data_IF_715609353767
#
_entry.id   IF_715609353767
#
_cell.length_a   1.000
_cell.length_b   1.000
_cell.length_c   1.000
_cell.angle_alpha   90.00
_cell.angle_beta   90.00
_cell.angle_gamma   90.00
#
_symmetry.space_group_name_H-M   'P 1'
#
loop_
_entity.id
_entity.type
_entity.pdbx_description
1 polymer ?
#
# COMPACT_ATOMS: atom_id res chain seq x y z
N UNK A 1 17.03 12.15 7.42
CA UNK A 1 15.86 12.40 6.66
C UNK A 1 15.68 11.88 5.46
N UNK A 2 15.35 10.88 5.09
CA UNK A 2 15.64 10.05 3.99
C UNK A 2 14.57 10.06 3.04
N UNK A 3 14.62 10.77 1.62
CA UNK A 3 13.85 11.07 0.68
C UNK A 3 12.58 9.87 0.67
N UNK A 4 11.44 10.14 1.02
CA UNK A 4 9.82 9.95 0.49
C UNK A 4 10.32 9.67 -0.66
N UNK A 5 9.81 8.49 -1.62
CA UNK A 5 10.13 8.52 -3.03
C UNK A 5 8.78 9.33 -3.69
N UNK A 6 7.86 10.30 -2.55
CA UNK A 6 6.60 10.76 -3.38
C UNK A 6 7.25 11.95 -2.92
N UNK A 7 7.85 12.59 -4.22
CA UNK A 7 8.23 14.56 -4.01
C UNK A 7 6.90 15.31 -4.05
N UNK A 8 6.71 15.54 -3.06
CA UNK A 8 5.38 16.58 -2.74
C UNK A 8 6.61 17.83 -3.11
N UNK A 9 6.86 18.27 -4.03
CA UNK A 9 6.99 19.52 -4.14
C UNK A 9 5.89 20.44 -5.04
N UNK A 10 5.21 21.05 -3.87
CA UNK A 10 4.21 22.15 -3.44
C UNK A 10 4.31 23.69 -3.03
N UNK A 11 4.37 24.47 -3.37
CA UNK A 11 4.17 25.67 -2.89
C UNK A 11 2.54 25.41 -1.99
N UNK A 12 2.98 26.25 -0.72
CA UNK A 12 1.31 26.34 0.42
C UNK A 12 -0.33 26.75 -0.48
N UNK A 13 0.16 26.87 -1.71
CA UNK A 13 -1.15 27.29 -2.31
C UNK A 13 -2.13 26.36 -2.62
N UNK A 14 -2.39 24.81 -1.44
CA UNK A 14 -3.32 24.02 -1.56
C UNK A 14 -3.26 23.41 -2.80
N UNK A 15 -2.80 22.69 -3.82
CA UNK A 15 -2.35 21.86 -5.06
C UNK A 15 -1.73 20.93 -4.59
N UNK A 16 -1.88 19.74 -4.47
CA UNK A 16 -1.47 18.13 -4.48
C UNK A 16 -1.28 18.23 -5.86
N UNK A 17 -0.33 18.24 -6.42
CA UNK A 17 -0.04 18.15 -7.80
C UNK A 17 0.74 16.91 -7.71
N UNK A 18 0.44 15.52 -7.47
CA UNK A 18 1.49 14.66 -7.69
C UNK A 18 1.64 14.32 -8.96
N UNK A 19 2.73 14.50 -9.64
CA UNK A 19 2.83 14.31 -11.02
C UNK A 19 2.91 12.81 -11.25
N UNK A 20 2.09 12.25 -12.23
CA UNK A 20 1.77 11.11 -12.66
C UNK A 20 2.80 9.95 -13.37
N UNK A 21 4.04 11.06 -13.57
CA UNK A 21 5.34 10.45 -14.31
C UNK A 21 6.66 10.02 -13.19
N UNK A 22 6.09 10.75 -11.72
CA UNK A 22 7.15 10.40 -11.16
C UNK A 22 6.95 8.96 -9.96
N UNK A 23 5.31 8.28 -10.27
CA UNK A 23 4.77 7.12 -9.34
C UNK A 23 4.75 5.65 -10.19
N UNK A 24 4.30 6.14 -11.48
CA UNK A 24 4.41 4.80 -12.21
C UNK A 24 5.76 4.30 -13.32
N UNK A 25 5.78 3.08 -12.68
CA UNK A 25 7.04 2.62 -13.78
C UNK A 25 6.80 2.80 -15.28
N UNK A 26 7.26 3.54 -16.44
CA UNK A 26 7.57 3.77 -17.92
C UNK A 26 7.17 2.37 -18.96
N UNK A 27 7.63 1.03 -17.69
CA UNK A 27 8.29 -0.06 -18.97
C UNK A 27 6.68 -1.22 -18.40
N UNK A 28 5.54 -0.42 -17.54
CA UNK A 28 4.44 -1.61 -17.25
C UNK A 28 3.38 -0.65 -17.42
N UNK A 29 2.25 -1.57 -17.43
CA UNK A 29 0.95 -1.23 -18.28
C UNK A 29 0.59 -0.47 -16.79
N UNK A 30 -0.80 0.89 -17.46
CA UNK A 30 -0.91 1.51 -16.11
C UNK A 30 -2.50 1.67 -16.39
N UNK A 31 -3.39 0.92 -15.66
CA UNK A 31 -4.92 1.02 -16.00
C UNK A 31 -5.09 2.07 -15.32
N UNK A 32 -6.53 2.47 -15.75
CA UNK A 32 -7.33 3.96 -15.12
C UNK A 32 -9.17 3.27 -15.16
N UNK A 33 -9.71 3.44 -13.89
CA UNK A 33 -10.84 2.88 -13.88
C UNK A 33 -11.12 1.81 -13.49
N UNK A 34 -12.24 1.02 -14.01
CA UNK A 34 -12.39 -0.35 -13.02
C UNK A 34 -11.29 -1.41 -13.86
N UNK A 35 -10.50 -2.30 -12.76
CA UNK A 35 -10.36 -3.61 -13.44
C UNK A 35 -10.59 -4.75 -12.98
N UNK A 36 -10.75 -5.75 -13.79
CA UNK A 36 -11.03 -6.84 -13.64
C UNK A 36 -10.17 -7.52 -12.58
N UNK A 37 -10.25 -9.00 -11.92
CA UNK A 37 -10.23 -9.57 -11.26
C UNK A 37 -8.53 -10.72 -11.57
N UNK A 38 -7.60 -10.01 -12.19
CA UNK A 38 -6.63 -10.24 -13.06
C UNK A 38 -5.25 -10.77 -12.25
N UNK A 39 -4.55 -11.71 -12.80
CA UNK A 39 -3.25 -12.30 -12.18
C UNK A 39 -2.41 -11.35 -12.14
N UNK A 40 -1.31 -11.26 -11.21
CA UNK A 40 -0.07 -10.33 -11.71
C UNK A 40 1.08 -10.66 -11.33
N UNK A 41 1.32 -11.67 -10.95
CA UNK A 41 2.41 -12.70 -10.75
C UNK A 41 2.62 -14.23 -11.62
N UNK A 42 3.99 -14.16 -12.31
CA UNK A 42 4.39 -15.48 -12.90
C UNK A 42 5.56 -16.46 -12.46
N UNK A 43 5.85 -15.55 -11.56
CA UNK A 43 6.85 -16.21 -10.28
C UNK A 43 6.48 -16.32 -8.78
N UNK A 44 7.50 -16.53 -8.31
CA UNK A 44 7.62 -16.60 -6.70
C UNK A 44 7.70 -15.02 -6.01
N UNK A 45 6.86 -14.46 -5.59
CA UNK A 45 6.90 -13.26 -4.92
C UNK A 45 7.25 -13.63 -3.46
N UNK A 46 8.57 -13.20 -3.25
CA UNK A 46 9.24 -12.89 -1.83
C UNK A 46 9.05 -11.20 -1.14
N UNK A 47 8.73 -10.54 -1.87
CA UNK A 47 8.16 -9.15 -1.57
C UNK A 47 6.98 -8.38 -1.93
N UNK A 48 6.46 -7.85 -0.83
CA UNK A 48 5.51 -6.94 -2.06
C UNK A 48 6.21 -5.43 -1.25
N UNK A 49 5.78 -4.54 -2.49
CA UNK A 49 5.86 -2.93 -2.31
C UNK A 49 4.70 -2.45 -3.04
N UNK A 50 3.99 -1.74 -1.80
CA UNK A 50 2.71 -1.07 -1.96
C UNK A 50 2.64 0.71 -1.93
N UNK A 51 2.49 1.23 -2.71
CA UNK A 51 2.82 3.02 -2.58
C UNK A 51 1.26 3.04 -3.28
N UNK A 52 0.76 3.38 -2.16
CA UNK A 52 -0.90 4.06 -1.79
C UNK A 52 -0.87 5.43 -1.81
N UNK A 53 -1.66 5.98 -2.78
CA UNK A 53 -1.90 7.45 -2.68
C UNK A 53 -3.01 8.15 -3.02
N UNK A 54 -4.39 7.63 -1.60
CA UNK A 54 -5.77 8.54 -2.05
C UNK A 54 -6.87 7.50 -2.46
N UNK A 55 -6.16 6.05 -2.27
CA UNK A 55 -7.48 5.24 -2.50
C UNK A 55 -7.22 4.22 -1.41
N UNK A 56 -8.42 3.11 -1.60
CA UNK A 56 -8.45 2.48 -0.36
C UNK A 56 -7.99 0.87 -1.37
N UNK A 57 -7.06 0.14 -0.07
CA UNK A 57 -6.82 -1.09 -0.33
C UNK A 57 -6.85 -1.66 0.27
N UNK A 58 -7.55 -3.01 0.10
CA UNK A 58 -7.90 -4.16 1.14
C UNK A 58 -6.62 -5.43 0.00
N UNK A 59 -6.27 -6.24 1.36
CA UNK A 59 -5.63 -7.27 1.26
C UNK A 59 -6.56 -8.20 1.83
N UNK A 60 -6.47 -9.13 0.89
CA UNK A 60 -7.36 -10.45 1.19
C UNK A 60 -6.70 -11.49 0.48
N UNK A 61 -7.05 -12.93 1.34
CA UNK A 61 -6.45 -14.14 1.07
C UNK A 61 -6.76 -14.20 -0.65
N UNK A 62 -5.71 -14.92 -1.39
CA UNK A 62 -6.58 -15.52 -2.25
C UNK A 62 -6.69 -16.78 -2.50
N UNK A 63 -7.70 -17.30 -3.26
CA UNK A 63 -8.19 -18.83 -3.06
C UNK A 63 -7.59 -19.84 -4.11
N UNK A 64 -5.87 -19.37 -4.44
CA UNK A 64 -4.74 -19.94 -5.14
C UNK A 64 -3.57 -19.90 -4.52
N UNK A 65 -2.69 -20.08 -5.32
CA UNK A 65 -1.33 -20.09 -4.95
C UNK A 65 -0.63 -18.61 -6.00
N UNK A 66 -1.63 -17.96 -6.77
CA UNK A 66 -1.44 -16.46 -7.46
C UNK A 66 -1.72 -15.22 -6.61
N UNK A 67 -1.40 -14.15 -7.01
CA UNK A 67 -1.61 -13.10 -7.11
C UNK A 67 -2.40 -12.61 -7.74
N UNK A 68 -3.48 -11.59 -7.51
CA UNK A 68 -4.59 -11.03 -7.90
C UNK A 68 -4.62 -9.59 -7.55
N UNK A 69 -5.06 -8.63 -8.87
CA UNK A 69 -6.00 -7.71 -8.88
C UNK A 69 -6.65 -7.33 -8.76
N UNK A 70 -7.51 -6.09 -8.54
CA UNK A 70 -9.33 -5.38 -8.52
C UNK A 70 -8.75 -4.45 -8.23
N UNK A 71 -9.96 -3.32 -9.28
CA UNK A 71 -9.79 -1.99 -9.07
C UNK A 71 -11.27 -1.77 -9.71
N UNK A 72 -12.04 -0.82 -8.28
CA UNK A 72 -13.33 -0.65 -8.48
C UNK A 72 -13.55 0.69 -8.42
N UNK A 73 -13.64 1.99 -9.35
CA UNK A 73 -14.04 2.98 -8.98
C UNK A 73 -13.03 4.02 -9.98
N UNK A 74 -12.32 4.97 -9.80
CA UNK A 74 -11.94 5.95 -10.80
C UNK A 74 -10.52 5.76 -10.19
N UNK A 75 -9.98 5.67 -10.43
CA UNK A 75 -7.61 5.97 -9.69
C UNK A 75 -7.16 5.24 -10.85
N UNK A 76 -5.95 5.38 -11.23
CA UNK A 76 -4.90 5.23 -11.76
C UNK A 76 -3.90 4.09 -10.63
N UNK A 77 -4.07 2.45 -11.45
CA UNK A 77 -3.54 1.71 -10.72
C UNK A 77 -2.33 0.82 -11.41
N UNK A 78 -0.82 0.48 -11.36
CA UNK A 78 0.11 -0.16 -11.64
C UNK A 78 0.18 -1.50 -11.13
N UNK A 79 0.15 -2.67 -11.34
CA UNK A 79 0.65 -3.79 -10.45
C UNK A 79 1.34 -5.17 -11.32
N UNK A 80 2.22 -5.32 -10.78
CA UNK A 80 3.21 -5.90 -11.80
C UNK A 80 4.26 -6.82 -10.92
N UNK A 81 4.77 -8.16 -10.95
CA UNK A 81 6.23 -8.54 -10.81
C UNK A 81 7.52 -8.59 -11.47
N UNK A 82 8.20 -8.31 -10.97
CA UNK A 82 9.91 -8.03 -11.73
C UNK A 82 10.60 -8.27 -10.23
N UNK A 83 11.94 -9.00 -10.59
CA UNK A 83 12.54 -9.57 -9.64
C UNK A 83 11.78 -10.33 -8.08
N UNK A 84 10.66 -11.01 -8.38
CA UNK A 84 10.37 -11.69 -7.55
C UNK A 84 9.75 -10.57 -5.93
N UNK A 85 9.91 -9.43 -6.77
CA UNK A 85 9.09 -8.28 -6.02
C UNK A 85 7.58 -8.11 -6.66
N UNK A 86 6.51 -7.56 -5.68
CA UNK A 86 4.90 -7.83 -6.05
C UNK A 86 5.12 -5.67 -6.26
N UNK A 87 4.99 -5.05 -7.31
CA UNK A 87 4.84 -3.82 -7.34
C UNK A 87 3.11 -3.57 -7.34
N UNK A 88 2.66 -2.50 -6.70
CA UNK A 88 1.14 -1.88 -6.37
C UNK A 88 1.27 -0.76 -6.50
N UNK A 89 1.21 -0.01 -7.21
CA UNK A 89 1.33 1.27 -6.90
C UNK A 89 -0.27 2.17 -7.79
N UNK A 90 -0.83 2.97 -7.04
CA UNK A 90 -1.62 3.24 -7.24
C UNK A 90 -2.40 4.99 -6.40
N UNK A 91 -2.64 5.59 -7.65
CA UNK A 91 -3.32 6.94 -7.19
C UNK A 91 -4.32 7.06 -7.78
N UNK A 92 -5.16 8.56 -6.76
CA UNK A 92 -6.45 8.79 -7.14
C UNK A 92 -6.20 10.30 -7.78
N UNK A 93 -6.61 10.46 -8.99
CA UNK A 93 -6.41 11.85 -9.66
C UNK A 93 -7.62 12.59 -9.47
N UNK A 94 -7.67 14.42 -9.04
CA UNK A 94 -8.96 14.68 -8.61
C UNK A 94 -9.43 14.60 -7.60
N UNK A 95 -8.91 15.17 -6.24
CA UNK A 95 -9.95 16.00 -5.39
C UNK A 95 -10.66 17.02 -5.69
N UNK A 96 -11.75 16.74 -6.44
CA UNK A 96 -12.45 17.94 -6.80
C UNK A 96 -13.28 18.14 -5.64
N UNK A 97 -12.94 19.53 -4.48
CA UNK A 97 -13.81 19.21 -3.41
C UNK A 97 -15.27 19.21 -4.16
N UNK A 98 -15.93 17.71 -3.02
CA UNK A 98 -17.46 17.86 -2.97
C UNK A 98 -17.25 16.73 -3.44
N UNK A 99 -16.44 15.90 -4.42
CA UNK A 99 -16.86 14.13 -4.78
C UNK A 99 -16.13 13.43 -4.49
N UNK A 100 -15.27 12.90 -3.96
CA UNK A 100 -14.48 11.60 -3.56
C UNK A 100 -15.35 10.90 -4.13
N UNK A 101 -14.68 10.10 -5.28
CA UNK A 101 -14.94 9.47 -6.21
C UNK A 101 -14.05 8.52 -5.44
N UNK A 102 -14.30 7.72 -4.66
CA UNK A 102 -13.41 6.73 -3.93
C UNK A 102 -13.25 5.38 -4.95
N UNK A 103 -11.89 5.57 -5.32
CA UNK A 103 -11.24 4.09 -6.10
C UNK A 103 -10.94 3.07 -4.34
N UNK A 104 -11.28 1.87 -5.24
CA UNK A 104 -10.85 0.25 -4.01
C UNK A 104 -10.08 -0.28 -4.89
N UNK A 105 -9.07 -0.54 -3.87
CA UNK A 105 -8.28 -1.53 -4.77
C UNK A 105 -8.65 -2.89 -3.45
N UNK A 106 -8.23 -4.39 -4.22
CA UNK A 106 -8.28 -5.68 -3.68
C UNK A 106 -6.75 -6.17 -4.56
N UNK A 107 -6.13 -6.57 -3.24
CA UNK A 107 -4.61 -7.34 -3.49
C UNK A 107 -5.25 -8.69 -3.02
N UNK A 108 -5.04 -9.78 -3.62
CA UNK A 108 -5.01 -10.90 -3.25
C UNK A 108 -4.04 -11.62 -3.11
N UNK A 109 -3.72 -11.94 -2.05
CA UNK A 109 -2.15 -13.24 -1.60
C UNK A 109 -2.14 -14.05 -1.01
N UNK A 110 -1.92 -15.32 -1.69
CA UNK A 110 -1.50 -16.71 -0.99
C UNK A 110 -1.89 -16.93 0.04
N UNK A 111 -2.50 -17.61 0.69
CA UNK A 111 -2.73 -17.87 2.16
C UNK A 111 -1.27 -18.27 3.10
N UNK A 112 -0.14 -19.10 1.78
CA UNK A 112 0.82 -19.30 2.12
C UNK A 112 2.50 -19.18 2.00
N UNK A 113 1.55 -17.49 1.26
CA UNK A 113 2.97 -16.81 1.14
C UNK A 113 3.98 -16.70 1.90
N UNK A 114 5.12 -17.09 1.12
CA UNK A 114 6.46 -17.11 2.31
C UNK A 114 7.13 -15.76 1.92
N UNK A 115 6.42 -14.51 2.30
CA UNK A 115 7.19 -13.31 1.97
C UNK A 115 8.19 -12.86 3.44
N UNK A 116 9.68 -12.22 2.43
CA UNK A 116 11.04 -12.06 3.66
C UNK A 116 10.67 -10.03 3.96
N UNK A 117 9.54 -9.85 3.11
CA UNK A 117 9.39 -8.20 3.25
C UNK A 117 8.47 -7.73 2.73
N UNK A 118 7.63 -7.04 3.43
CA UNK A 118 6.35 -6.23 2.99
C UNK A 118 6.66 -4.65 3.06
N UNK A 119 6.64 -3.67 2.40
CA UNK A 119 7.23 -2.43 2.53
C UNK A 119 5.44 -1.71 1.91
N UNK A 120 5.27 -0.58 2.72
CA UNK A 120 4.29 -0.19 2.66
C UNK A 120 3.86 1.35 2.91
N UNK A 121 4.14 2.32 1.49
CA UNK A 121 4.40 3.77 1.51
C UNK A 121 3.02 4.23 1.23
N UNK A 122 2.02 4.61 2.49
CA UNK A 122 0.95 5.18 2.33
C UNK A 122 0.89 6.79 2.47
N UNK A 123 0.94 7.53 1.48
CA UNK A 123 0.94 9.12 1.39
C UNK A 123 -0.43 9.63 2.40
N UNK A 124 -1.58 8.96 1.66
CA UNK A 124 -3.05 9.89 2.00
C UNK A 124 -4.18 8.06 1.45
N UNK A 125 -5.21 8.21 2.02
CA UNK A 125 -6.44 7.09 2.03
C UNK A 125 -6.56 5.78 3.07
N UNK A 126 -6.13 4.86 2.81
CA UNK A 126 -7.10 3.75 3.32
C UNK A 126 -6.51 2.33 3.41
N UNK A 127 -5.41 1.38 4.17
CA UNK A 127 -5.23 0.31 3.69
C UNK A 127 -5.29 -0.78 5.28
N UNK A 128 -6.62 -1.45 4.37
CA UNK A 128 -7.04 -2.35 5.13
C UNK A 128 -6.68 -4.19 4.99
N UNK A 129 -5.57 -5.03 6.07
CA UNK A 129 -5.03 -6.05 5.52
C UNK A 129 -4.81 -7.00 6.48
N UNK A 130 -5.37 -8.05 6.47
CA UNK A 130 -5.69 -9.09 7.63
C UNK A 130 -4.92 -10.58 6.91
N UNK A 131 -4.43 -11.44 8.04
CA UNK A 131 -3.12 -12.86 7.74
C UNK A 131 -2.50 -12.58 6.78
N UNK A 132 -1.83 -11.40 7.05
CA UNK A 132 -0.83 -10.90 6.37
C UNK A 132 0.77 -11.31 6.81
N UNK A 133 1.41 -11.93 6.58
CA UNK A 133 2.72 -12.58 7.16
C UNK A 133 4.08 -11.78 6.47
N UNK A 134 5.16 -11.25 7.04
CA UNK A 134 6.24 -11.25 6.56
C UNK A 134 7.40 -11.39 7.37
N UNK A 135 9.17 -11.71 7.04
CA UNK A 135 10.04 -11.35 7.45
C UNK A 135 9.94 -10.28 8.65
N UNK A 136 10.28 -9.26 7.76
CA UNK A 136 10.71 -8.09 7.61
C UNK A 136 9.21 -7.19 7.30
N UNK A 137 8.60 -5.96 7.90
CA UNK A 137 7.89 -5.43 7.54
C UNK A 137 7.84 -4.02 8.25
N UNK A 138 7.89 -2.91 6.57
CA UNK A 138 7.88 -1.20 7.20
C UNK A 138 6.98 -1.03 6.28
N UNK A 139 6.41 -0.19 7.47
CA UNK A 139 5.53 1.16 6.83
C UNK A 139 5.41 2.32 6.97
N UNK A 140 5.41 3.72 5.87
CA UNK A 140 5.89 4.60 6.18
C UNK A 140 4.12 5.21 5.96
N UNK A 141 3.54 6.16 6.81
CA UNK A 141 2.23 6.84 6.81
C UNK A 141 2.52 7.82 6.68
N UNK A 142 2.08 8.55 5.93
CA UNK A 142 1.59 10.38 6.04
C UNK A 142 0.45 10.69 6.31
N UNK A 143 -0.50 10.68 6.10
CA UNK A 143 -1.84 11.19 7.00
C UNK A 143 -2.83 10.16 6.47
N UNK A 144 -2.53 8.66 5.74
CA UNK A 144 -3.59 7.60 5.82
C UNK A 144 -3.78 7.00 6.90
N UNK A 145 -4.95 5.80 6.94
CA UNK A 145 -5.35 4.94 7.82
C UNK A 145 -4.97 4.13 7.34
N UNK A 146 -3.87 3.00 8.07
CA UNK A 146 -3.52 1.33 8.32
C UNK A 146 -4.35 0.94 9.63
N UNK A 147 -4.88 -0.33 9.06
CA UNK A 147 -5.48 -1.64 9.62
C UNK A 147 -5.07 -2.71 9.34
N UNK A 148 -4.26 -3.31 10.15
CA UNK A 148 -3.54 -5.04 10.26
C UNK A 148 -4.34 -5.49 11.25
N UNK A 149 -4.76 -6.40 10.68
CA UNK A 149 -5.31 -7.93 11.35
C UNK A 149 -4.43 -9.03 11.07
N UNK A 150 -4.28 -9.36 12.52
CA UNK A 150 -3.17 -10.68 12.41
C UNK A 150 -2.22 -10.62 11.92
N UNK A 151 -1.16 -9.41 12.10
CA UNK A 151 0.17 -9.66 11.44
C UNK A 151 1.57 -10.88 11.88
N UNK A 152 1.80 -11.46 11.61
CA UNK A 152 3.16 -11.97 12.27
C UNK A 152 4.19 -11.43 11.30
N UNK A 153 5.45 -11.11 12.24
CA UNK A 153 6.62 -10.56 11.78
C UNK A 153 7.26 -10.87 12.58
N UNK A 154 8.81 -10.87 11.94
CA UNK A 154 10.54 -10.77 12.98
C UNK A 154 10.70 -9.45 13.13
N UNK A 155 10.49 -9.23 12.58
CA UNK A 155 10.09 -7.56 13.00
C UNK A 155 9.68 -6.19 12.31
N UNK A 156 9.28 -5.32 13.06
CA UNK A 156 8.16 -4.05 12.20
C UNK A 156 8.38 -2.73 12.48
N UNK A 157 8.16 -1.78 11.25
CA UNK A 157 8.85 -0.57 11.48
C UNK A 157 7.66 0.02 10.94
N UNK A 158 7.49 0.69 11.63
CA UNK A 158 6.26 2.42 11.65
C UNK A 158 6.22 3.45 11.73
N UNK A 159 6.46 4.16 10.64
CA UNK A 159 6.66 5.39 10.84
C UNK A 159 5.73 6.54 10.32
N UNK A 160 5.19 7.26 11.16
CA UNK A 160 3.73 8.12 10.90
C UNK A 160 4.01 9.67 11.05
N UNK A 161 3.69 10.34 10.16
CA UNK A 161 3.82 11.67 10.26
C UNK A 161 2.73 12.37 10.83
N UNK A 162 1.31 11.95 10.45
CA UNK A 162 -0.06 12.19 10.87
C UNK A 162 -1.26 11.45 10.56
N UNK A 163 -0.77 10.53 10.57
CA UNK A 163 -1.63 9.73 10.07
C UNK A 163 -2.24 8.75 11.31
N UNK A 164 -3.13 7.19 10.81
CA UNK A 164 -2.88 6.81 12.21
C UNK A 164 -2.99 5.29 11.75
N UNK A 165 -2.19 4.46 12.45
CA UNK A 165 -2.28 2.72 12.40
C UNK A 165 -2.74 1.74 12.97
N UNK A 166 -3.40 0.68 13.46
CA UNK A 166 -4.10 0.23 14.01
C UNK A 166 -3.59 -1.46 13.66
N UNK A 167 -2.67 -1.63 14.86
CA UNK A 167 -2.09 -3.36 14.19
C UNK A 167 -3.06 -3.74 15.46
N UNK A 168 -3.67 -5.30 15.05
CA UNK A 168 -4.17 -6.06 16.24
C UNK A 168 -3.85 -7.88 16.22
N UNK A 169 -3.49 -8.39 17.07
CA UNK A 169 -3.60 -9.42 17.10
C UNK A 169 -1.99 -9.53 16.58
N UNK A 170 -1.00 -9.16 16.90
CA UNK A 170 0.42 -9.58 16.09
C UNK A 170 1.13 -9.65 16.76
N UNK A 171 2.40 -10.86 16.35
CA UNK A 171 2.94 -11.55 16.99
C UNK A 171 4.28 -11.42 16.45
N UNK A 172 5.13 -10.04 16.97
CA UNK A 172 6.07 -9.68 16.63
C UNK A 172 7.56 -10.06 17.11
N UNK A 173 8.52 -10.07 16.74
CA UNK A 173 9.84 -10.42 17.10
C UNK A 173 10.52 -8.96 18.03
N UNK A 174 10.32 -8.12 17.37
CA UNK A 174 10.84 -6.54 17.34
C UNK A 174 9.65 -5.60 16.36
N UNK A 175 9.63 -4.59 17.26
CA UNK A 175 8.44 -3.54 16.98
C UNK A 175 9.43 -2.15 17.07
N UNK A 176 9.56 -1.04 16.09
CA UNK A 176 9.93 0.34 16.02
C UNK A 176 8.31 1.13 15.98
N UNK A 177 8.53 1.92 16.10
CA UNK A 177 7.43 3.07 16.29
C UNK A 177 7.97 4.68 16.21
N UNK A 178 8.22 5.09 15.05
CA UNK A 178 8.45 6.56 15.05
C UNK A 178 7.09 7.44 14.63
N UNK A 179 6.77 8.51 15.61
CA UNK A 179 5.21 9.13 15.44
C UNK A 179 6.13 10.69 15.52
N UNK A 180 5.48 11.50 14.45
CA UNK A 180 4.87 13.13 14.58
C UNK A 180 3.85 13.24 15.21
N UNK A 181 2.92 13.62 14.29
CA UNK A 181 1.34 13.96 15.09
C UNK A 181 0.28 13.31 14.73
N UNK A 182 1.14 11.86 14.57
CA UNK A 182 -0.08 10.52 14.43
C UNK A 182 -0.29 10.07 15.26
N UNK A 183 -0.91 8.56 15.45
CA UNK A 183 -1.78 7.82 16.15
C UNK A 183 -0.85 5.76 15.93
N UNK A 184 -0.88 5.63 16.83
CA UNK A 184 -0.39 3.99 16.26
C UNK A 184 -0.58 3.16 17.61
N UNK A 185 -1.89 2.33 17.77
CA UNK A 185 -2.00 1.54 18.46
C UNK A 185 -2.08 -0.06 17.67
N UNK A 186 -1.15 -0.77 18.57
CA UNK A 186 -0.58 -1.94 18.91
C UNK A 186 -1.06 -3.16 19.66
N UNK A 187 -1.94 -4.02 19.26
CA UNK A 187 -2.36 -5.09 20.31
C UNK A 187 -1.80 -6.81 19.93
#
# INVERSE_FOLDING_TARGET
WNDFGIHISGDWEGRYDINDADVFDDNHEVWTGNVAKTQINQGTVKQLELEIGGNTLEIRESENDHYYIEQKGEGKLQAYEEDSILYVKAIVNNVELGNRKDAKIILYVPKKAALEKIYVDLGAGTIKASDLNGKEVECDLGAGYLEWNALNADSAKINIAAGQAVVKDAVLGGLEVSLGAGDCEVQ
#
